data_IF_881611354783
#
_entry.id   IF_881611354783
#
_cell.length_a   1.000
_cell.length_b   1.000
_cell.length_c   1.000
_cell.angle_alpha   90.00
_cell.angle_beta   90.00
_cell.angle_gamma   90.00
#
_symmetry.space_group_name_H-M   'P 1'
#
loop_
_entity.id
_entity.type
_entity.pdbx_description
1 polymer ?
#
# COMPACT_ATOMS: atom_id res chain seq x y z
N UNK A 1 15.42 -16.85 12.27
CA UNK A 1 13.12 -16.81 11.78
C UNK A 1 12.81 -15.86 12.52
N UNK A 2 12.64 -15.84 14.06
CA UNK A 2 11.63 -15.21 14.40
C UNK A 2 12.13 -13.72 14.52
N UNK A 3 13.15 -13.25 14.60
CA UNK A 3 13.60 -11.46 13.99
C UNK A 3 12.60 -10.82 12.94
N UNK A 4 13.08 -11.99 11.71
CA UNK A 4 12.45 -11.36 10.44
C UNK A 4 11.06 -11.30 10.34
N UNK A 5 10.47 -12.78 11.02
CA UNK A 5 8.69 -12.53 11.92
C UNK A 5 8.42 -11.27 11.98
N UNK A 6 9.09 -11.20 13.28
CA UNK A 6 9.08 -9.20 13.95
C UNK A 6 8.96 -8.11 13.40
N UNK A 7 9.96 -8.26 12.93
CA UNK A 7 10.61 -7.42 11.86
C UNK A 7 9.41 -6.89 10.81
N UNK A 8 8.32 -7.51 10.49
CA UNK A 8 7.91 -6.99 9.30
C UNK A 8 6.15 -7.02 10.14
N UNK A 9 5.76 -7.52 11.20
CA UNK A 9 4.77 -7.46 11.92
C UNK A 9 3.76 -5.98 12.32
N UNK A 10 4.94 -4.77 11.77
CA UNK A 10 4.55 -3.21 11.80
C UNK A 10 3.74 -3.12 9.99
N UNK A 11 3.84 -4.13 9.35
CA UNK A 11 4.13 -3.48 7.90
C UNK A 11 2.38 -3.02 7.31
N UNK A 12 1.96 -3.94 7.66
CA UNK A 12 0.27 -3.88 7.32
C UNK A 12 -0.78 -3.01 7.91
N UNK A 13 0.36 -1.97 8.88
CA UNK A 13 -0.32 -0.88 9.11
C UNK A 13 0.36 0.56 8.77
N UNK A 14 1.79 0.39 8.62
CA UNK A 14 3.02 1.33 8.56
C UNK A 14 3.73 1.46 7.19
N UNK A 15 3.96 -0.06 6.71
CA UNK A 15 4.41 -0.20 5.69
C UNK A 15 6.11 -0.08 5.96
N UNK A 16 6.69 0.00 7.50
CA UNK A 16 8.08 -0.13 7.77
C UNK A 16 7.75 -0.97 9.31
N UNK A 17 9.33 -1.42 9.13
CA UNK A 17 10.14 -2.33 10.57
C UNK A 17 9.41 -2.01 11.56
N UNK A 18 9.62 -2.98 12.60
CA UNK A 18 9.56 -2.27 14.38
C UNK A 18 10.54 -1.16 14.74
N UNK A 19 11.61 -1.07 14.26
CA UNK A 19 12.11 0.24 14.56
C UNK A 19 11.99 1.50 13.79
N UNK A 20 10.94 1.63 12.92
CA UNK A 20 10.12 2.55 12.89
C UNK A 20 9.10 3.31 13.55
N UNK A 21 8.99 2.41 14.24
CA UNK A 21 7.25 2.51 14.89
C UNK A 21 7.54 3.12 16.57
N UNK A 22 6.75 3.66 17.20
CA UNK A 22 6.60 4.28 18.32
C UNK A 22 5.83 2.93 19.41
N UNK A 23 6.19 2.60 20.64
CA UNK A 23 6.15 1.81 21.61
C UNK A 23 4.42 1.80 21.60
N UNK A 24 3.45 2.86 21.20
CA UNK A 24 2.26 2.62 21.02
C UNK A 24 1.67 1.69 20.19
N UNK A 25 2.26 2.17 18.85
CA UNK A 25 2.05 1.47 17.63
C UNK A 25 2.48 0.22 17.66
N UNK A 26 3.39 -0.34 18.42
CA UNK A 26 4.04 -1.94 18.76
C UNK A 26 3.06 -2.15 19.36
N UNK A 27 1.89 -1.79 20.36
CA UNK A 27 1.22 -2.43 21.06
C UNK A 27 -0.12 -2.37 20.88
N UNK A 28 -0.44 -1.55 19.67
CA UNK A 28 -1.41 -1.88 18.54
C UNK A 28 -1.49 -3.01 18.13
N UNK A 29 -0.32 -2.91 17.36
CA UNK A 29 0.25 -4.17 16.27
C UNK A 29 -0.13 -5.56 17.28
N UNK A 30 -0.14 -5.33 18.35
CA UNK A 30 0.23 -6.78 19.23
C UNK A 30 1.43 -7.48 19.06
N UNK A 31 2.52 -6.96 19.27
CA UNK A 31 3.53 -6.97 19.70
C UNK A 31 4.28 -7.98 20.67
N UNK A 32 5.26 -8.71 20.80
CA UNK A 32 5.00 -9.53 22.23
C UNK A 32 5.45 -8.53 23.56
N UNK A 33 5.29 -8.97 24.39
CA UNK A 33 5.43 -8.49 25.63
C UNK A 33 4.29 -7.13 25.70
N UNK A 34 3.74 -6.79 24.92
CA UNK A 34 2.82 -5.63 25.37
C UNK A 34 1.49 -5.76 26.10
N UNK A 35 1.73 -6.85 25.96
CA UNK A 35 0.09 -7.78 26.70
C UNK A 35 0.59 -7.34 28.20
N UNK A 36 1.64 -8.34 28.43
CA UNK A 36 2.16 -8.19 29.71
C UNK A 36 2.36 -6.72 30.56
N UNK A 37 2.27 -5.95 30.04
CA UNK A 37 2.47 -4.66 30.71
C UNK A 37 1.63 -4.14 31.41
N UNK A 38 0.16 -4.60 31.24
CA UNK A 38 -0.82 -3.74 32.37
C UNK A 38 -1.55 -2.93 32.20
N UNK A 39 -1.60 -2.18 31.00
CA UNK A 39 -1.54 -0.81 29.90
C UNK A 39 -2.87 -0.71 30.29
N UNK A 40 -3.77 0.62 31.04
CA UNK A 40 -5.37 0.69 30.29
C UNK A 40 -5.50 0.27 29.10
N UNK A 41 -6.96 -0.36 28.63
CA UNK A 41 -7.20 -0.66 27.27
C UNK A 41 -6.99 0.71 26.01
N UNK A 42 -6.76 0.15 24.99
CA UNK A 42 -6.45 1.11 23.84
C UNK A 42 -7.92 1.92 23.99
N UNK A 43 -7.74 3.32 23.28
CA UNK A 43 -8.82 4.34 23.86
C UNK A 43 -9.90 3.70 22.54
N UNK A 44 -11.15 3.78 22.39
CA UNK A 44 -12.38 3.10 21.09
C UNK A 44 -11.56 3.52 19.90
N UNK A 45 -11.10 4.48 19.34
CA UNK A 45 -10.60 4.53 18.01
C UNK A 45 -9.75 3.71 17.73
N UNK A 46 -8.82 3.62 18.80
CA UNK A 46 -7.71 2.70 18.24
C UNK A 46 -7.68 0.94 18.74
N UNK A 47 -8.97 0.86 19.15
CA UNK A 47 -10.01 -0.30 18.86
C UNK A 47 -10.12 -0.78 17.59
N UNK A 48 -11.10 0.42 17.44
CA UNK A 48 -12.05 0.35 16.15
C UNK A 48 -11.53 -0.28 15.45
N UNK A 49 -10.20 0.70 15.15
CA UNK A 49 -9.45 0.31 13.53
C UNK A 49 -9.18 -1.57 13.84
N UNK A 50 -8.33 -2.02 15.18
CA UNK A 50 -8.37 -3.15 15.11
C UNK A 50 -9.65 -4.27 14.98
N UNK A 51 -10.52 -3.60 15.45
CA UNK A 51 -11.88 -4.69 15.63
C UNK A 51 -12.78 -4.64 14.03
N UNK A 52 -12.45 -3.60 13.48
CA UNK A 52 -13.59 -3.29 12.26
C UNK A 52 -13.21 -4.47 11.14
N UNK A 53 -14.00 -4.75 10.23
CA UNK A 53 -13.33 -5.73 9.53
C UNK A 53 -13.15 -4.91 8.05
N UNK A 54 -11.66 -5.49 8.10
CA UNK A 54 -10.64 -4.97 7.12
C UNK A 54 -11.34 -4.59 5.63
N UNK A 55 -12.22 -4.52 4.77
CA UNK A 55 -12.65 -4.94 3.95
C UNK A 55 -12.52 -3.24 2.72
N UNK A 56 -11.85 -2.19 2.97
CA UNK A 56 -12.12 -1.60 2.18
C UNK A 56 -10.43 -1.13 1.49
N UNK A 57 -10.32 -2.48 0.87
CA UNK A 57 -9.21 -3.21 -0.69
C UNK A 57 -9.82 -3.38 -1.60
N UNK A 58 -8.78 -2.94 -2.68
CA UNK A 58 -8.69 -3.99 -3.59
C UNK A 58 -8.59 -5.29 -3.58
N UNK A 59 -9.09 -6.42 -4.30
CA UNK A 59 -8.67 -7.58 -4.31
C UNK A 59 -7.37 -7.67 -4.46
N UNK A 60 -6.60 -6.92 -4.97
CA UNK A 60 -5.16 -6.91 -5.57
C UNK A 60 -4.65 -5.83 -4.63
N UNK A 61 -4.98 -5.39 -4.33
CA UNK A 61 -4.61 -3.86 -3.37
C UNK A 61 -4.17 -2.46 -3.90
N UNK A 62 -2.95 -2.15 -3.72
CA UNK A 62 -2.92 -1.20 -4.44
C UNK A 62 -2.59 -0.91 -5.91
N UNK A 63 -2.35 -2.04 -6.16
CA UNK A 63 -2.53 -2.26 -7.79
C UNK A 63 -3.56 -2.33 -8.74
N UNK A 64 -4.57 -2.95 -7.91
CA UNK A 64 -5.75 -2.45 -8.80
C UNK A 64 -6.35 -0.53 -8.60
N UNK A 65 -5.91 0.39 -7.80
CA UNK A 65 -5.79 1.38 -8.10
C UNK A 65 -5.39 2.13 -9.25
N UNK A 66 -4.13 1.80 -9.44
CA UNK A 66 -2.38 1.60 -10.11
C UNK A 66 -3.78 1.40 -11.65
N UNK A 67 -4.09 0.13 -11.59
CA UNK A 67 -4.84 -0.36 -13.01
C UNK A 67 -5.70 -0.01 -13.61
N UNK A 68 -6.39 0.62 -12.58
CA UNK A 68 -7.94 1.39 -13.29
C UNK A 68 -7.47 2.95 -13.81
N UNK A 69 -6.21 3.62 -12.48
CA UNK A 69 -5.94 4.98 -13.69
C UNK A 69 -5.47 4.60 -14.80
N UNK A 70 -4.26 3.36 -15.15
CA UNK A 70 -3.95 3.06 -16.22
C UNK A 70 -4.74 2.78 -17.32
N UNK A 71 -5.97 2.40 -17.02
CA UNK A 71 -7.58 1.93 -17.39
C UNK A 71 -7.54 2.96 -17.96
N UNK A 72 -7.94 4.26 -17.34
CA UNK A 72 -8.40 5.46 -17.51
C UNK A 72 -7.66 6.16 -18.28
N UNK A 73 -5.83 6.14 -18.30
CA UNK A 73 -5.51 7.13 -19.16
C UNK A 73 -4.99 6.82 -20.29
N UNK A 74 -4.88 5.22 -20.55
CA UNK A 74 -4.25 4.83 -21.65
C UNK A 74 -5.50 3.65 -22.05
N UNK A 75 -6.31 3.49 -22.74
CA UNK A 75 -7.61 2.09 -22.26
C UNK A 75 -6.72 1.60 -23.04
N UNK A 76 -6.01 1.60 -24.27
CA UNK A 76 -5.30 0.30 -24.85
C UNK A 76 -4.68 -0.43 -24.25
N UNK A 77 -3.77 0.12 -23.40
CA UNK A 77 -2.64 -0.80 -22.49
C UNK A 77 -3.69 -1.52 -21.32
N UNK A 78 -4.79 -1.78 -21.27
CA UNK A 78 -5.68 -2.35 -19.99
C UNK A 78 -6.84 -2.36 -20.79
N UNK A 79 -7.40 -3.11 -21.24
CA UNK A 79 -8.71 -3.72 -22.24
C UNK A 79 -9.53 -4.26 -20.66
N UNK A 80 -10.78 -3.89 -21.10
CA UNK A 80 -11.94 -4.16 -20.41
C UNK A 80 -12.55 -3.26 -19.38
N UNK A 81 -12.99 -3.76 -18.91
CA UNK A 81 -14.59 -2.08 -18.02
C UNK A 81 -14.92 -2.80 -16.34
N UNK A 82 -14.51 -3.94 -16.45
CA UNK A 82 -15.12 -4.86 -14.74
C UNK A 82 -14.15 -4.60 -13.70
N UNK A 83 -14.26 -4.96 -12.30
CA UNK A 83 -13.13 -4.58 -11.50
C UNK A 83 -12.51 -6.25 -11.72
N UNK A 84 -13.32 -7.57 -12.12
CA UNK A 84 -12.49 -8.76 -11.91
C UNK A 84 -11.55 -8.53 -13.95
N UNK A 85 -12.01 -8.14 -14.75
CA UNK A 85 -10.76 -7.94 -15.88
C UNK A 85 -9.45 -7.10 -15.48
N UNK A 86 -10.15 -5.92 -14.50
CA UNK A 86 -9.33 -4.84 -13.78
C UNK A 86 -8.25 -5.58 -13.57
N UNK A 87 -8.39 -6.77 -12.39
CA UNK A 87 -7.29 -7.75 -11.54
C UNK A 87 -6.83 -8.75 -12.67
N UNK A 88 -7.71 -9.51 -13.83
CA UNK A 88 -6.88 -10.50 -14.27
C UNK A 88 -6.58 -10.22 -15.68
N UNK A 89 -6.63 -8.99 -16.02
CA UNK A 89 -5.86 -8.65 -17.72
C UNK A 89 -4.68 -8.47 -18.22
N UNK A 90 -4.04 -8.96 -18.82
CA UNK A 90 -2.83 -8.68 -18.82
C UNK A 90 -2.22 -7.17 -19.33
N UNK A 91 -1.47 -6.50 -18.51
CA UNK A 91 -1.09 -4.66 -19.24
C UNK A 91 -0.31 -5.06 -20.36
N UNK A 92 -0.76 -4.92 -21.32
CA UNK A 92 0.58 -4.12 -22.47
C UNK A 92 1.30 -3.03 -22.11
N UNK A 93 2.75 -3.41 -21.64
CA UNK A 93 3.58 -2.18 -21.18
C UNK A 93 4.18 -1.60 -22.29
N UNK A 94 4.51 -1.97 -22.85
CA UNK A 94 4.95 -1.25 -24.39
C UNK A 94 3.67 -0.63 -24.80
N UNK A 95 3.05 -0.26 -24.80
CA UNK A 95 2.01 0.69 -24.93
C UNK A 95 2.26 1.74 -23.74
N UNK A 96 2.84 1.78 -22.40
CA UNK A 96 3.47 2.83 -21.33
C UNK A 96 4.91 3.71 -22.57
N UNK A 97 4.42 4.95 -21.76
CA UNK A 97 5.71 5.55 -21.79
C UNK A 97 6.15 6.08 -22.96
N UNK A 98 5.60 5.74 -24.24
CA UNK A 98 5.91 6.24 -25.32
C UNK A 98 6.31 7.55 -25.61
N UNK A 99 7.47 7.50 -26.71
CA UNK A 99 8.30 8.67 -26.86
C UNK A 99 7.28 9.95 -26.89
N UNK A 100 6.16 10.01 -27.83
CA UNK A 100 5.50 10.75 -28.41
C UNK A 100 4.80 11.27 -27.47
N UNK A 101 4.32 10.81 -25.96
CA UNK A 101 3.42 10.85 -24.72
C UNK A 101 4.16 11.61 -23.76
N UNK A 102 5.67 11.45 -23.60
CA UNK A 102 6.36 12.29 -23.09
C UNK A 102 6.07 13.63 -22.81
N UNK A 103 5.86 14.30 -21.15
CA UNK A 103 6.42 15.87 -21.54
C UNK A 103 7.39 16.62 -22.39
N UNK A 104 7.32 17.57 -22.98
CA UNK A 104 8.73 18.34 -23.27
C UNK A 104 9.70 18.46 -21.97
N UNK A 105 10.69 18.35 -22.26
CA UNK A 105 11.73 18.44 -21.04
C UNK A 105 11.67 19.90 -21.04
N UNK A 106 11.57 20.18 -20.26
CA UNK A 106 11.97 21.90 -19.64
C UNK A 106 13.98 21.66 -19.48
N UNK A 107 14.55 22.59 -19.95
CA UNK A 107 15.99 22.60 -20.00
C UNK A 107 16.41 22.46 -18.26
N UNK A 108 16.79 21.53 -17.86
CA UNK A 108 17.44 21.29 -16.76
C UNK A 108 18.08 22.59 -16.56
N UNK A 109 17.89 23.41 -15.92
CA UNK A 109 18.91 24.30 -15.36
C UNK A 109 20.33 23.69 -14.81
N UNK A 110 21.43 23.72 -15.55
CA UNK A 110 22.31 23.01 -15.30
C UNK A 110 22.84 23.52 -14.04
N UNK A 111 23.32 22.74 -13.08
CA UNK A 111 23.80 23.70 -11.60
C UNK A 111 25.09 23.73 -12.09
N UNK A 112 25.37 24.73 -12.36
CA UNK A 112 27.00 25.17 -11.68
C UNK A 112 27.87 24.71 -10.40
#
# INVERSE_FOLDING_TARGET
MALMYFQQRTNDFFAIGIEGVSCSDARACALPGMEAMGLPPLDGEALADLEEPYTYHFPDGNAGLTRLMVRKLIPEALPGSTMEDSVTARLHYELLDRPEKRHPHSPQQQRD
#
